data_IF_352069224933
#
_entry.id   IF_352069224933
#
_cell.length_a   1.000
_cell.length_b   1.000
_cell.length_c   1.000
_cell.angle_alpha   90.00
_cell.angle_beta   90.00
_cell.angle_gamma   90.00
#
_symmetry.space_group_name_H-M   'P 1'
#
loop_
_entity.id
_entity.type
_entity.pdbx_description
1 polymer ?
#
# COMPACT_ATOMS: atom_id res chain seq x y z
N UNK A 1 3.11 -13.62 -4.80
CA UNK A 1 1.70 -13.92 -5.01
C UNK A 1 1.57 -12.70 -5.65
N UNK A 2 0.18 -12.02 -6.14
CA UNK A 2 -0.61 -11.63 -7.25
C UNK A 2 -0.27 -10.16 -6.19
N UNK A 3 0.35 -9.17 -6.51
CA UNK A 3 0.96 -7.59 -6.02
C UNK A 3 -0.79 -7.01 -5.86
N UNK A 4 -1.57 -6.93 -6.22
CA UNK A 4 -2.78 -7.00 -5.66
C UNK A 4 -3.90 -7.59 -5.96
N UNK A 5 -4.75 -7.64 -4.78
CA UNK A 5 -5.99 -8.15 -4.84
C UNK A 5 -7.47 -7.40 -4.11
N UNK A 6 -8.42 -8.04 -4.68
CA UNK A 6 -9.84 -7.14 -3.96
C UNK A 6 -10.43 -7.55 -2.99
N UNK A 7 -11.27 -6.43 -2.21
CA UNK A 7 -11.37 -6.93 -1.30
C UNK A 7 -12.73 -8.22 -0.92
N UNK A 8 -12.91 -8.66 -1.88
CA UNK A 8 -13.65 -9.94 -2.00
C UNK A 8 -13.14 -10.96 -2.22
N UNK A 9 -11.51 -11.30 -2.27
CA UNK A 9 -10.49 -12.24 -2.71
C UNK A 9 -10.44 -12.80 -0.90
N UNK A 10 -10.09 -14.13 -1.25
CA UNK A 10 -10.09 -14.82 0.76
C UNK A 10 -9.05 -14.24 1.41
N UNK A 11 -8.22 -13.72 1.14
CA UNK A 11 -6.53 -13.30 1.74
C UNK A 11 -6.60 -11.74 2.08
N UNK A 12 -7.87 -10.96 2.05
CA UNK A 12 -8.03 -9.95 1.82
C UNK A 12 -8.55 -9.32 2.70
N UNK A 13 -8.64 -10.01 4.11
CA UNK A 13 -9.19 -10.36 5.58
C UNK A 13 -7.51 -10.11 6.37
N UNK A 14 -7.29 -10.88 6.26
CA UNK A 14 -5.43 -11.25 6.46
C UNK A 14 -4.49 -10.17 7.05
N UNK A 15 -4.36 -9.98 8.02
CA UNK A 15 -3.87 -8.20 8.77
C UNK A 15 -1.94 -8.41 8.16
N UNK A 16 -1.49 -9.80 7.97
CA UNK A 16 -0.14 -9.83 7.10
C UNK A 16 0.05 -9.62 5.09
N UNK A 17 -0.98 -9.42 4.94
CA UNK A 17 -1.58 -8.60 3.60
C UNK A 17 -1.78 -7.66 3.57
N UNK A 18 -3.09 -7.79 4.18
CA UNK A 18 -3.58 -6.60 3.99
C UNK A 18 -3.62 -5.07 5.16
N UNK A 19 -2.63 -5.60 5.93
CA UNK A 19 -2.78 -4.25 7.13
C UNK A 19 -4.24 -4.28 7.70
N UNK A 20 -3.96 -3.48 8.70
CA UNK A 20 -5.56 -3.19 9.69
C UNK A 20 -6.83 -2.78 8.55
N UNK A 21 -6.60 -1.66 8.47
CA UNK A 21 -7.56 -0.62 7.47
C UNK A 21 -8.08 -1.97 6.78
N UNK A 22 -7.41 -2.07 5.57
CA UNK A 22 -7.58 -3.34 4.48
C UNK A 22 -8.34 -4.49 4.86
N UNK A 23 -8.09 -5.17 5.98
CA UNK A 23 -8.43 -6.35 6.06
C UNK A 23 -10.22 -6.00 6.96
N UNK A 24 -10.06 -4.78 7.64
CA UNK A 24 -11.54 -4.29 8.47
C UNK A 24 -12.48 -3.89 7.22
N UNK A 25 -11.84 -3.40 6.05
CA UNK A 25 -12.53 -2.77 5.05
C UNK A 25 -12.95 -4.44 4.27
N UNK A 26 -12.24 -5.44 3.75
CA UNK A 26 -12.27 -6.67 3.46
C UNK A 26 -13.38 -7.27 3.89
N UNK A 27 -13.47 -7.11 5.38
CA UNK A 27 -14.44 -7.92 6.12
C UNK A 27 -16.20 -7.09 5.71
N UNK A 28 -15.86 -6.05 6.10
CA UNK A 28 -16.94 -5.21 6.16
C UNK A 28 -17.93 -5.30 4.68
N UNK A 29 -17.27 -5.39 3.49
CA UNK A 29 -17.38 -5.56 2.14
C UNK A 29 -18.13 -6.78 2.28
N UNK A 30 -18.18 -8.15 3.10
CA UNK A 30 -18.66 -8.80 2.81
C UNK A 30 -20.06 -9.17 3.45
N UNK A 31 -20.65 -8.37 4.34
CA UNK A 31 -21.72 -7.95 4.95
C UNK A 31 -22.24 -6.54 4.60
N UNK A 32 -21.79 -5.30 4.18
CA UNK A 32 -22.11 -4.05 3.77
C UNK A 32 -22.00 -4.05 3.04
N UNK A 33 -22.52 -2.78 1.61
CA UNK A 33 -22.53 -1.91 0.80
C UNK A 33 -21.08 -1.49 0.71
N UNK A 34 -19.93 -2.38 0.67
CA UNK A 34 -18.60 -1.28 0.44
C UNK A 34 -18.77 -0.67 -0.59
N UNK A 35 -18.20 0.38 -1.21
CA UNK A 35 -17.94 0.45 -2.73
C UNK A 35 -16.35 -0.58 -2.59
N UNK A 36 -16.63 -1.07 -4.39
CA UNK A 36 -15.35 -1.75 -4.97
C UNK A 36 -14.00 -1.42 -4.59
N UNK A 37 -12.79 -2.30 -4.21
CA UNK A 37 -11.28 -1.69 -4.22
C UNK A 37 -10.43 -2.48 -4.31
N UNK A 38 -9.10 -2.37 -4.32
CA UNK A 38 -8.06 -3.31 -4.31
C UNK A 38 -7.18 -3.02 -3.08
N UNK A 39 -6.18 -3.78 -2.64
CA UNK A 39 -5.82 -4.04 -1.92
C UNK A 39 -3.97 -4.24 -2.45
N UNK A 40 -3.16 -3.46 -2.40
CA UNK A 40 -1.25 -3.58 -3.01
C UNK A 40 -0.91 -4.40 -1.87
N UNK A 41 -0.52 -4.92 -1.70
CA UNK A 41 -0.25 -6.35 -1.05
C UNK A 41 1.12 -5.79 0.16
N UNK A 42 1.39 -6.30 1.27
CA UNK A 42 2.29 -6.12 1.93
C UNK A 42 3.45 -6.56 1.49
N UNK A 43 3.63 -7.93 0.82
CA UNK A 43 4.16 -8.72 -0.38
C UNK A 43 4.82 -7.70 -1.66
N UNK A 44 3.83 -6.87 -2.09
CA UNK A 44 3.85 -6.00 -3.08
C UNK A 44 4.68 -4.90 -2.67
N UNK A 45 4.75 -4.55 -1.60
CA UNK A 45 5.61 -2.80 -0.98
C UNK A 45 6.94 -3.75 -0.27
N UNK A 46 6.63 -5.18 0.02
CA UNK A 46 8.23 -5.73 0.51
C UNK A 46 9.34 -6.30 -0.96
N UNK A 47 8.62 -6.28 -2.35
CA UNK A 47 9.27 -6.74 -3.42
C UNK A 47 9.62 -5.25 -3.80
N UNK A 48 8.78 -4.03 -3.49
CA UNK A 48 9.20 -2.58 -4.19
C UNK A 48 10.80 -2.36 -3.24
N UNK A 49 10.47 -2.31 -2.00
CA UNK A 49 11.48 -2.30 -1.02
C UNK A 49 13.01 -2.94 -1.19
N UNK A 50 12.38 -4.36 -1.58
CA UNK A 50 13.65 -5.27 -1.30
C UNK A 50 15.28 -4.72 -2.47
N UNK A 51 15.03 -4.29 -3.70
CA UNK A 51 16.47 -3.52 -3.90
C UNK A 51 16.96 -2.15 -3.19
N UNK A 52 16.06 -1.58 -2.25
CA UNK A 52 17.09 -0.62 -1.60
C UNK A 52 16.96 -0.80 0.05
N UNK A 53 16.95 -2.06 0.53
CA UNK A 53 17.25 -2.34 1.98
C UNK A 53 18.53 -1.88 2.23
N UNK A 54 19.53 -2.38 1.30
CA UNK A 54 20.80 -1.94 1.42
C UNK A 54 21.34 -0.44 1.89
N UNK A 55 20.57 -0.14 1.04
CA UNK A 55 20.88 1.67 0.69
C UNK A 55 20.21 2.29 2.00
N UNK A 56 18.89 1.92 2.69
CA UNK A 56 18.09 2.54 3.63
C UNK A 56 18.75 2.26 4.81
N UNK A 57 19.50 0.82 4.79
CA UNK A 57 20.17 0.77 6.19
C UNK A 57 21.75 1.16 6.22
N UNK A 58 22.32 1.12 5.27
CA UNK A 58 22.79 2.66 4.90
C UNK A 58 22.91 3.91 5.92
N UNK A 59 21.66 4.20 5.78
CA UNK A 59 21.30 5.60 5.83
C UNK A 59 21.36 5.40 7.05
N UNK A 60 20.46 4.38 7.96
CA UNK A 60 19.92 4.26 9.06
C UNK A 60 21.27 4.12 10.23
N UNK A 61 22.32 3.50 9.60
CA UNK A 61 23.71 3.25 10.37
C UNK A 61 24.50 4.58 10.68
N UNK A 62 24.10 5.66 9.47
CA UNK A 62 24.76 6.68 9.73
C UNK A 62 24.18 7.85 10.21
N UNK A 63 22.77 7.44 10.44
CA UNK A 63 22.37 8.97 11.24
C UNK A 63 22.12 8.75 12.89
N UNK A 64 22.66 9.82 13.50
CA UNK A 64 22.59 9.78 15.07
C UNK A 64 20.72 9.63 15.84
N UNK A 65 19.80 10.09 14.61
CA UNK A 65 18.30 10.04 15.26
C UNK A 65 17.58 9.57 14.13
N UNK A 66 16.54 8.92 14.39
CA UNK A 66 14.94 8.63 13.42
C UNK A 66 15.21 9.87 12.37
N UNK A 67 14.88 10.80 12.89
CA UNK A 67 14.52 11.85 12.24
C UNK A 67 15.57 12.53 11.19
N UNK A 68 16.79 12.22 11.09
CA UNK A 68 17.57 12.52 10.57
C UNK A 68 17.64 11.24 9.26
N UNK A 69 17.34 10.26 9.38
CA UNK A 69 17.44 8.98 8.11
C UNK A 69 15.74 9.23 7.25
N UNK A 70 14.87 9.76 8.11
CA UNK A 70 13.75 9.85 7.38
C UNK A 70 13.74 10.64 6.42
N UNK A 71 14.11 11.60 6.33
CA UNK A 71 14.06 12.98 5.14
C UNK A 71 14.84 12.10 3.73
N UNK A 72 16.08 11.12 3.77
CA UNK A 72 16.46 10.20 2.65
C UNK A 72 16.05 9.30 2.61
N UNK A 73 15.83 8.94 3.80
CA UNK A 73 14.78 7.50 3.35
C UNK A 73 13.70 7.61 2.33
N UNK A 74 12.83 8.79 2.72
CA UNK A 74 11.37 8.99 1.86
C UNK A 74 12.18 9.68 0.69
N UNK A 75 13.13 10.40 0.33
CA UNK A 75 13.58 10.87 -0.56
C UNK A 75 14.25 9.50 -1.43
N UNK A 76 14.31 8.42 -1.25
CA UNK A 76 15.07 7.17 -1.71
C UNK A 76 14.28 6.60 -2.33
N UNK A 77 12.82 6.58 -1.54
CA UNK A 77 11.46 5.59 -1.94
C UNK A 77 11.10 6.45 -2.93
N UNK A 78 10.55 7.50 -2.93
CA UNK A 78 9.61 8.44 -3.73
C UNK A 78 10.81 8.44 -5.47
N UNK A 79 12.06 8.32 -5.06
CA UNK A 79 12.84 8.04 -6.14
C UNK A 79 12.84 6.96 -7.12
N UNK A 80 12.03 5.99 -7.00
CA UNK A 80 12.15 4.87 -7.13
C UNK A 80 10.72 4.82 -8.29
N UNK A 81 10.86 4.42 -9.94
CA UNK A 81 9.18 4.68 -10.42
C UNK A 81 9.27 2.87 -9.87
N UNK A 82 8.35 2.55 -9.93
CA UNK A 82 7.89 1.15 -10.00
C UNK A 82 8.20 0.72 -11.34
N UNK A 83 8.62 -0.30 -11.79
CA UNK A 83 8.20 -1.25 -12.79
C UNK A 83 7.50 -1.16 -13.66
N UNK A 84 7.98 -1.36 -15.20
CA UNK A 84 6.91 -1.64 -16.28
C UNK A 84 5.86 -2.80 -16.01
N UNK A 85 6.08 -4.04 -15.53
CA UNK A 85 5.44 -5.17 -15.40
C UNK A 85 4.14 -4.85 -14.27
N UNK A 86 4.41 -4.01 -12.86
CA UNK A 86 3.90 -3.89 -12.00
C UNK A 86 2.93 -2.92 -12.58
N UNK A 87 3.42 -1.25 -13.10
CA UNK A 87 2.13 -0.92 -13.94
C UNK A 87 1.09 -1.49 -14.75
N UNK A 88 1.08 -2.50 -15.76
CA UNK A 88 0.85 -3.19 -16.51
C UNK A 88 -0.40 -4.25 -15.32
N UNK A 89 0.00 -4.81 -14.39
CA UNK A 89 -0.63 -6.13 -13.54
C UNK A 89 -1.47 -4.77 -13.03
N UNK A 90 -1.14 -2.93 -12.34
CA UNK A 90 -2.00 -2.84 -11.57
C UNK A 90 -3.17 -2.27 -12.48
N UNK A 91 -3.26 -1.83 -13.98
CA UNK A 91 -3.76 -1.36 -14.91
C UNK A 91 -5.10 -2.62 -15.35
N UNK A 92 -4.18 -3.84 -15.28
CA UNK A 92 -5.15 -4.66 -15.72
C UNK A 92 -6.06 -5.06 -14.10
N UNK A 93 -5.64 -5.03 -13.08
CA UNK A 93 -6.61 -5.11 -11.81
C UNK A 93 -7.98 -4.06 -11.97
N UNK A 94 -7.09 -2.76 -12.33
CA UNK A 94 -8.24 -1.68 -12.31
C UNK A 94 -8.98 -1.55 -13.42
N UNK A 95 -8.73 -2.45 -14.22
CA UNK A 95 -9.69 -2.93 -15.49
C UNK A 95 -11.00 -3.99 -15.19
N UNK A 96 -10.21 -5.35 -14.32
CA UNK A 96 -10.67 -6.29 -14.46
C UNK A 96 -11.67 -6.02 -13.14
N UNK A 97 -11.32 -5.29 -12.44
CA UNK A 97 -12.67 -4.94 -11.09
C UNK A 97 -13.09 -3.62 -11.31
N UNK A 98 -13.87 -3.16 -12.97
CA UNK A 98 -14.29 -2.22 -13.23
C UNK A 98 -13.81 -0.66 -12.27
N UNK A 99 -12.72 -0.66 -12.00
CA UNK A 99 -12.13 0.78 -11.18
C UNK A 99 -11.38 1.42 -11.45
N UNK A 100 -11.12 1.38 -12.85
CA UNK A 100 -10.57 2.49 -13.90
C UNK A 100 -11.32 3.91 -14.40
N UNK A 101 -13.15 3.37 -14.53
CA UNK A 101 -13.80 4.33 -14.68
C UNK A 101 -13.82 5.74 -13.74
N UNK A 102 -13.54 5.00 -12.09
CA UNK A 102 -13.76 5.99 -11.06
C UNK A 102 -12.74 6.73 -10.56
N UNK A 103 -13.31 7.43 -9.86
CA UNK A 103 -12.24 8.35 -8.90
C UNK A 103 -11.46 7.43 -8.03
N UNK A 104 -10.48 7.35 -7.72
CA UNK A 104 -10.11 6.54 -6.72
C UNK A 104 -9.72 7.05 -5.35
N UNK A 105 -9.89 6.38 -3.83
CA UNK A 105 -9.34 6.80 -2.85
C UNK A 105 -7.93 6.26 -2.27
N UNK A 106 -6.59 6.50 -2.66
CA UNK A 106 -5.34 5.63 -1.90
C UNK A 106 -5.15 6.49 -0.58
N UNK A 107 -5.36 4.82 0.01
CA UNK A 107 -4.92 5.29 1.78
C UNK A 107 -4.39 3.78 2.34
N UNK A 108 -3.31 4.78 2.55
CA UNK A 108 -2.57 3.08 3.53
C UNK A 108 -3.13 2.57 4.41
N UNK A 109 -2.57 1.63 4.97
CA UNK A 109 -2.99 -0.10 5.48
C UNK A 109 -1.76 -0.40 5.92
N UNK A 110 -1.31 -0.11 7.01
CA UNK A 110 0.03 -0.79 7.50
C UNK A 110 -0.19 -2.06 8.15
N UNK A 111 0.46 -3.25 8.37
CA UNK A 111 0.77 -4.10 8.90
C UNK A 111 0.72 -4.03 10.45
N UNK A 112 1.42 -3.66 11.12
CA UNK A 112 1.39 -2.93 12.52
C UNK A 112 0.19 -1.75 13.08
N UNK A 113 -0.77 -1.42 12.06
CA UNK A 113 -1.43 -0.16 12.49
C UNK A 113 -2.48 -0.75 13.65
N UNK A 114 -3.02 -1.61 13.98
CA UNK A 114 -3.74 -1.79 14.83
C UNK A 114 -3.28 -3.20 15.88
N UNK A 115 -2.05 -2.91 16.46
CA UNK A 115 -1.19 -3.36 17.96
C UNK A 115 -2.27 -3.28 18.71
N UNK A 116 -1.92 -4.10 20.06
CA UNK A 116 -2.82 -3.26 21.10
C UNK A 116 -2.52 -2.97 22.14
N UNK A 117 -2.93 -1.38 21.99
CA UNK A 117 -1.95 -0.24 22.91
C UNK A 117 -1.16 0.59 21.84
N UNK A 118 -1.45 0.90 20.82
CA UNK A 118 -0.82 1.54 19.85
C UNK A 118 -1.93 1.31 18.62
N UNK A 119 -2.20 3.22 18.57
CA UNK A 119 -2.97 3.69 17.61
C UNK A 119 -2.17 4.32 16.59
N UNK A 120 -2.11 4.18 15.52
CA UNK A 120 -1.15 5.37 14.84
C UNK A 120 -2.20 5.95 13.67
N UNK A 121 -3.42 6.50 14.33
CA UNK A 121 -4.20 7.17 13.64
C UNK A 121 -4.23 8.55 13.42
N UNK A 122 -3.72 9.07 12.12
CA UNK A 122 -3.51 10.49 11.70
C UNK A 122 -1.84 10.72 11.20
N UNK A 123 -1.27 9.55 11.16
CA UNK A 123 -0.13 9.49 10.82
C UNK A 123 0.45 9.26 8.99
N UNK A 124 -0.40 8.80 8.62
CA UNK A 124 -0.49 8.09 7.09
C UNK A 124 -1.42 9.30 6.46
N UNK A 125 -0.90 9.52 5.24
CA UNK A 125 -1.48 10.34 3.91
C UNK A 125 -2.58 9.49 3.19
N UNK A 126 -3.28 10.27 3.01
CA UNK A 126 -4.72 9.88 2.13
C UNK A 126 -5.05 10.73 0.82
N UNK A 127 -4.90 10.25 -0.19
CA UNK A 127 -5.15 10.99 -1.48
C UNK A 127 -6.38 10.68 -2.04
N UNK A 128 -7.25 11.68 -2.67
CA UNK A 128 -8.52 11.37 -3.34
C UNK A 128 -8.65 11.92 -4.56
N UNK A 129 -9.20 11.38 -5.09
CA UNK A 129 -9.89 11.92 -6.45
C UNK A 129 -8.86 11.35 -7.67
N UNK A 130 -8.06 10.05 -7.63
CA UNK A 130 -7.08 9.92 -8.27
C UNK A 130 -7.59 8.59 -9.27
N UNK A 131 -6.72 8.84 -10.29
CA UNK A 131 -7.68 8.06 -11.46
C UNK A 131 -6.05 7.74 -12.47
N UNK A 132 -6.53 6.30 -13.10
CA UNK A 132 -5.41 5.59 -13.89
C UNK A 132 -4.20 5.07 -12.65
N UNK A 133 -3.77 4.10 -13.44
CA UNK A 133 -2.42 3.27 -12.31
C UNK A 133 -1.06 4.51 -11.88
N UNK A 134 -1.19 5.02 -12.80
CA UNK A 134 0.01 6.38 -13.06
C UNK A 134 -0.23 7.46 -11.28
N UNK A 135 -1.30 7.25 -11.15
CA UNK A 135 -1.93 8.06 -10.42
C UNK A 135 -2.01 7.22 -8.58
N UNK A 136 -1.91 5.81 -8.90
CA UNK A 136 -2.04 4.86 -8.03
C UNK A 136 -0.64 4.77 -7.45
N UNK A 137 -0.29 4.10 -8.25
CA UNK A 137 1.21 3.84 -8.46
C UNK A 137 2.55 4.48 -7.62
#
# INVERSE_FOLDING_TARGET
MSRTIAFTHEDASRLDVAGGKGASLARSARALPVPPGLIVTSEAYRAFLEPLEAAIAALLDEAESADQAAAPIQDLILGVEPDHEWMMELEDSLTRHDLARYPLAVRSSGTMEDLPGAAFAGQHDTFLGERGATAVA
#
